data_IF_539767681256
#
_entry.id   IF_539767681256
#
_cell.length_a   1.000
_cell.length_b   1.000
_cell.length_c   1.000
_cell.angle_alpha   90.00
_cell.angle_beta   90.00
_cell.angle_gamma   90.00
#
_symmetry.space_group_name_H-M   'P 1'
#
loop_
_entity.id
_entity.type
_entity.pdbx_description
1 polymer ?
#
# COMPACT_ATOMS: atom_id res chain seq x y z
N UNK A 1 -8.80 -29.33 -12.29
CA UNK A 1 -7.49 -29.55 -13.34
C UNK A 1 -7.40 -29.06 -14.68
N UNK A 2 -7.64 -28.46 -15.66
CA UNK A 2 -7.97 -28.46 -17.32
C UNK A 2 -6.34 -28.72 -18.06
N UNK A 3 -6.11 -29.51 -18.72
CA UNK A 3 -4.81 -29.88 -19.74
C UNK A 3 -5.51 -29.60 -20.98
N UNK A 4 -4.32 -28.52 -21.37
CA UNK A 4 -4.08 -28.54 -23.05
C UNK A 4 -3.05 -28.27 -23.49
N UNK A 5 -2.56 -29.19 -24.63
CA UNK A 5 -1.54 -29.39 -25.18
C UNK A 5 -1.15 -27.85 -26.21
N UNK A 6 -0.51 -27.26 -26.13
CA UNK A 6 -0.19 -26.23 -27.21
C UNK A 6 1.20 -26.18 -27.92
N UNK A 7 1.67 -25.76 -28.92
CA UNK A 7 2.74 -25.87 -29.32
C UNK A 7 2.95 -24.20 -29.15
N UNK A 8 4.70 -24.11 -29.75
CA UNK A 8 5.41 -22.78 -30.28
C UNK A 8 4.32 -21.93 -30.73
N UNK A 9 3.96 -20.89 -30.59
CA UNK A 9 3.21 -19.35 -31.38
C UNK A 9 1.61 -19.18 -30.42
N UNK A 10 1.32 -20.48 -30.27
CA UNK A 10 0.07 -20.90 -29.70
C UNK A 10 -0.12 -19.95 -28.40
N UNK A 11 -1.68 -19.75 -27.84
CA UNK A 11 -1.79 -18.66 -27.20
C UNK A 11 -3.42 -19.81 -26.31
N UNK A 12 -3.31 -19.27 -25.29
CA UNK A 12 -4.59 -19.98 -24.29
C UNK A 12 -4.94 -18.71 -23.40
N UNK A 13 -6.41 -18.50 -23.55
CA UNK A 13 -7.31 -17.21 -23.51
C UNK A 13 -8.31 -17.94 -21.69
N UNK A 14 -7.48 -17.29 -20.77
CA UNK A 14 -8.75 -17.00 -19.43
C UNK A 14 -9.69 -16.27 -19.14
N UNK A 15 -10.73 -16.07 -18.98
CA UNK A 15 -11.76 -14.73 -18.72
C UNK A 15 -11.22 -14.12 -19.05
N UNK A 16 -11.05 -13.77 -20.69
CA UNK A 16 -11.14 -12.72 -21.53
C UNK A 16 -9.65 -11.65 -21.70
N UNK A 17 -9.42 -11.43 -20.35
CA UNK A 17 -8.42 -10.44 -20.17
C UNK A 17 -7.05 -10.95 -19.71
N UNK A 18 -6.81 -12.53 -19.70
CA UNK A 18 -5.80 -13.08 -19.74
C UNK A 18 -5.57 -13.86 -20.55
N UNK A 19 -3.99 -13.52 -21.19
CA UNK A 19 -3.53 -14.57 -22.54
C UNK A 19 -2.15 -14.59 -22.43
N UNK A 20 -2.24 -16.23 -22.37
CA UNK A 20 -0.57 -17.13 -21.99
C UNK A 20 -0.33 -17.69 -23.24
N UNK A 21 0.95 -17.24 -23.44
CA UNK A 21 1.35 -17.47 -24.95
C UNK A 21 2.37 -18.39 -24.66
N UNK A 22 2.42 -19.61 -25.66
CA UNK A 22 4.23 -20.27 -25.49
C UNK A 22 5.52 -20.04 -26.64
N UNK A 23 6.16 -18.84 -26.03
CA UNK A 23 6.89 -18.20 -26.45
C UNK A 23 8.19 -19.41 -27.61
N UNK A 24 8.67 -20.55 -26.79
CA UNK A 24 9.65 -21.15 -27.04
C UNK A 24 9.35 -22.13 -25.88
N UNK A 25 9.95 -23.72 -26.41
CA UNK A 25 9.96 -24.39 -26.30
C UNK A 25 11.35 -25.15 -26.65
N UNK A 26 12.27 -25.77 -25.07
CA UNK A 26 13.68 -25.79 -25.69
C UNK A 26 14.02 -26.65 -24.59
N UNK A 27 14.85 -28.13 -25.02
CA UNK A 27 15.30 -28.85 -23.41
C UNK A 27 14.23 -29.26 -22.42
N UNK A 28 13.20 -29.84 -22.80
CA UNK A 28 12.12 -29.53 -21.46
C UNK A 28 11.77 -28.07 -20.91
N UNK A 29 12.54 -27.62 -20.90
CA UNK A 29 12.02 -25.90 -20.70
C UNK A 29 10.84 -25.30 -21.81
N UNK A 30 9.80 -24.52 -20.58
CA UNK A 30 9.17 -23.68 -21.64
C UNK A 30 9.23 -22.19 -20.88
N UNK A 31 9.27 -21.41 -22.18
CA UNK A 31 8.96 -19.93 -21.87
C UNK A 31 7.36 -19.04 -22.33
N UNK A 32 7.14 -18.82 -21.42
CA UNK A 32 5.42 -18.63 -21.03
C UNK A 32 5.50 -17.19 -21.52
N UNK A 33 5.06 -16.13 -22.31
CA UNK A 33 4.51 -14.96 -21.89
C UNK A 33 3.01 -15.02 -21.44
N UNK A 34 3.20 -14.24 -20.48
CA UNK A 34 1.67 -13.82 -19.83
C UNK A 34 1.18 -11.89 -19.74
N UNK A 35 0.07 -11.83 -20.91
CA UNK A 35 -0.39 -11.13 -21.16
C UNK A 35 -1.81 -11.01 -19.58
N UNK A 36 -1.75 -10.35 -18.78
CA UNK A 36 -2.74 -9.65 -17.86
C UNK A 36 -3.11 -8.07 -17.22
N UNK A 37 -4.48 -7.86 -17.22
CA UNK A 37 -4.60 -6.10 -16.87
C UNK A 37 -3.38 -6.41 -15.93
N UNK A 38 -3.52 -4.72 -15.10
CA UNK A 38 -2.56 -3.94 -14.48
C UNK A 38 -3.29 -4.83 -12.55
N UNK A 39 -4.74 -4.77 -12.43
CA UNK A 39 -4.54 -5.31 -11.71
C UNK A 39 -4.89 -6.53 -11.33
N UNK A 40 -4.26 -7.35 -12.13
CA UNK A 40 -4.55 -9.44 -11.86
C UNK A 40 -2.93 -9.46 -11.69
N UNK A 41 -2.30 -9.68 -9.98
CA UNK A 41 -0.71 -10.27 -9.76
C UNK A 41 -0.62 -11.24 -10.79
N UNK A 42 0.53 -11.65 -10.94
CA UNK A 42 0.98 -12.38 -12.02
C UNK A 42 2.25 -13.19 -11.33
N UNK A 43 2.25 -14.09 -10.52
CA UNK A 43 3.54 -14.76 -9.59
C UNK A 43 4.17 -16.45 -10.06
N UNK A 44 5.10 -16.38 -9.73
CA UNK A 44 5.71 -18.15 -10.01
C UNK A 44 5.28 -18.65 -8.95
N UNK A 45 4.81 -19.79 -9.16
CA UNK A 45 4.01 -20.72 -8.38
C UNK A 45 4.73 -21.00 -7.12
N UNK A 46 6.25 -20.87 -6.76
CA UNK A 46 7.03 -20.80 -5.54
C UNK A 46 7.41 -20.03 -4.70
N UNK A 47 6.63 -18.84 -5.18
CA UNK A 47 6.84 -17.33 -4.76
C UNK A 47 5.54 -17.06 -3.53
N UNK A 48 4.58 -17.85 -3.86
CA UNK A 48 3.04 -17.52 -3.42
C UNK A 48 2.66 -17.71 -2.18
N UNK A 49 3.31 -18.95 -1.14
CA UNK A 49 2.81 -19.68 -0.29
C UNK A 49 2.64 -19.03 1.60
N UNK A 50 2.92 -17.61 1.26
CA UNK A 50 3.26 -16.91 2.53
C UNK A 50 1.70 -15.90 2.60
N UNK A 51 1.19 -16.04 1.60
CA UNK A 51 -0.06 -14.97 1.92
C UNK A 51 -1.69 -15.16 1.36
N UNK A 52 -1.41 -16.08 1.20
CA UNK A 52 -3.34 -16.90 1.02
C UNK A 52 -3.90 -16.77 2.33
N UNK A 53 -3.73 -16.71 3.80
CA UNK A 53 -4.45 -16.90 4.92
C UNK A 53 -4.79 -15.73 5.22
N UNK A 54 -4.64 -14.63 4.98
CA UNK A 54 -4.66 -13.72 6.25
C UNK A 54 -6.18 -12.84 5.74
N UNK A 55 -7.25 -12.92 6.22
CA UNK A 55 -8.21 -12.61 5.47
C UNK A 55 -9.46 -12.89 6.53
N UNK A 56 -9.37 -14.07 7.25
CA UNK A 56 -10.99 -14.25 7.67
C UNK A 56 -10.80 -14.21 9.46
N UNK A 57 -10.03 -13.30 10.01
CA UNK A 57 -10.27 -13.58 11.79
C UNK A 57 -10.01 -11.87 12.12
N UNK A 58 -10.43 -10.78 11.64
CA UNK A 58 -10.51 -9.85 12.21
C UNK A 58 -11.79 -8.79 11.88
N UNK A 59 -12.72 -9.40 11.88
CA UNK A 59 -14.53 -9.05 11.82
C UNK A 59 -15.43 -9.13 13.03
N UNK A 60 -15.32 -9.36 14.33
CA UNK A 60 -16.07 -9.36 15.41
C UNK A 60 -15.30 -8.78 16.61
N UNK A 61 -15.43 -7.51 16.61
CA UNK A 61 -15.01 -6.46 17.88
C UNK A 61 -16.54 -5.99 17.56
N UNK A 62 -17.39 -6.39 17.90
CA UNK A 62 -18.82 -5.67 18.25
C UNK A 62 -18.24 -4.94 19.96
N UNK A 63 -18.06 -3.76 19.29
CA UNK A 63 -18.62 -2.30 20.30
C UNK A 63 -19.68 -3.12 20.86
N UNK A 64 -19.91 -2.92 22.15
CA UNK A 64 -21.13 -2.44 23.06
C UNK A 64 -20.35 -2.10 24.40
N UNK A 65 -20.16 -0.83 24.41
CA UNK A 65 -20.15 0.02 25.71
C UNK A 65 -21.48 0.17 25.93
N UNK A 66 -22.19 -0.59 27.29
CA UNK A 66 -22.44 0.43 27.82
C UNK A 66 -22.50 -0.46 29.62
N UNK A 67 -21.93 0.41 30.67
CA UNK A 67 -22.56 0.34 32.29
C UNK A 67 -21.58 1.09 32.82
N UNK A 68 -21.41 2.18 33.11
CA UNK A 68 -21.06 3.16 34.33
C UNK A 68 -21.79 2.23 35.61
N UNK A 69 -21.04 1.68 36.50
CA UNK A 69 -21.29 2.01 37.96
C UNK A 69 -20.10 1.90 38.46
N UNK A 70 -20.25 2.56 39.71
CA UNK A 70 -19.72 2.62 41.38
C UNK A 70 -18.06 2.68 41.60
N UNK A 71 -17.66 3.77 42.09
CA UNK A 71 -16.68 3.65 43.07
C UNK A 71 -16.15 5.31 43.26
N UNK A 72 -17.32 6.16 44.49
CA UNK A 72 -16.74 7.26 45.09
C UNK A 72 -15.70 6.77 46.02
N UNK A 73 -14.04 7.09 45.96
CA UNK A 73 -13.55 7.26 46.37
C UNK A 73 -12.96 8.83 46.55
N UNK A 74 -13.40 9.20 48.00
CA UNK A 74 -13.33 9.91 49.07
C UNK A 74 -11.57 10.79 49.40
N UNK A 75 -11.20 11.74 49.09
CA UNK A 75 -10.47 12.44 49.78
C UNK A 75 -8.70 12.51 49.25
N UNK A 76 -8.61 13.50 49.34
CA UNK A 76 -7.15 14.10 49.49
C UNK A 76 -6.22 14.24 47.95
N UNK A 77 -5.66 15.33 47.56
CA UNK A 77 -5.07 16.17 48.44
C UNK A 77 -4.96 17.82 47.63
N UNK A 78 -4.75 18.99 48.21
CA UNK A 78 -4.26 20.02 47.71
C UNK A 78 -3.93 20.76 46.93
N UNK A 79 -4.66 22.18 46.65
CA UNK A 79 -4.13 23.40 46.71
C UNK A 79 -3.23 23.77 45.27
N UNK A 80 -3.54 24.95 44.53
CA UNK A 80 -2.81 26.36 44.15
C UNK A 80 -1.61 26.37 43.41
N UNK A 81 -1.57 26.10 41.94
CA UNK A 81 -0.55 27.59 41.60
C UNK A 81 -0.69 28.07 39.99
N UNK A 82 -1.92 28.63 39.79
CA UNK A 82 -1.30 29.75 38.64
C UNK A 82 -0.71 30.57 39.22
N UNK A 83 0.84 30.87 38.51
CA UNK A 83 0.44 31.90 36.90
C UNK A 83 1.71 31.66 35.90
N UNK A 84 0.94 32.60 34.36
CA UNK A 84 2.02 32.87 33.88
C UNK A 84 3.23 32.55 33.28
N UNK A 85 3.31 31.99 31.91
CA UNK A 85 4.37 33.02 32.17
C UNK A 85 4.34 32.40 29.82
N UNK A 86 4.33 33.50 29.01
CA UNK A 86 4.73 33.65 27.39
C UNK A 86 4.93 32.05 26.76
N UNK A 87 3.71 32.83 25.96
CA UNK A 87 3.88 32.79 24.25
C UNK A 87 4.27 33.69 23.71
N UNK A 88 5.12 33.04 23.00
CA UNK A 88 6.17 33.55 21.72
C UNK A 88 7.40 32.97 21.18
N UNK A 89 7.84 32.82 20.16
CA UNK A 89 7.45 33.62 18.73
C UNK A 89 7.36 32.44 17.59
N UNK A 90 6.77 32.85 16.46
CA UNK A 90 6.72 32.05 15.36
C UNK A 90 8.22 32.62 14.37
N UNK A 91 8.66 31.27 13.56
CA UNK A 91 9.59 31.55 12.76
C UNK A 91 9.07 30.85 11.05
N UNK A 92 8.28 31.59 10.58
CA UNK A 92 7.89 31.54 9.11
C UNK A 92 8.75 32.24 8.17
N UNK A 93 9.82 32.18 7.81
CA UNK A 93 10.33 32.67 6.94
C UNK A 93 10.23 32.01 5.07
N UNK A 94 9.63 32.77 4.10
CA UNK A 94 9.53 31.79 3.10
C UNK A 94 10.40 31.57 2.42
N UNK A 95 10.71 31.14 1.49
CA UNK A 95 11.55 30.75 0.49
C UNK A 95 11.41 31.57 -0.57
N UNK A 96 12.06 32.49 -0.78
CA UNK A 96 12.03 33.32 -2.37
C UNK A 96 12.34 32.50 -3.83
N UNK A 97 11.56 32.01 -3.99
CA UNK A 97 11.90 31.36 -5.72
C UNK A 97 11.88 32.30 -6.67
N UNK A 98 12.02 33.68 -6.81
CA UNK A 98 12.19 35.03 -7.86
C UNK A 98 13.65 34.93 -8.39
N UNK A 99 14.65 34.24 -7.85
CA UNK A 99 15.82 35.07 -7.93
C UNK A 99 16.78 33.83 -9.31
N UNK A 100 16.74 33.18 -9.56
CA UNK A 100 17.78 32.17 -10.41
C UNK A 100 17.34 32.05 -12.12
N UNK A 101 16.20 32.59 -13.25
CA UNK A 101 16.11 32.93 -14.25
C UNK A 101 16.06 33.95 -14.58
N UNK A 102 17.10 35.08 -14.62
CA UNK A 102 17.07 36.26 -15.11
C UNK A 102 18.67 36.32 -15.93
N UNK A 103 19.50 34.95 -16.12
CA UNK A 103 20.03 34.85 -17.26
C UNK A 103 20.07 34.55 -18.35
N UNK A 104 19.05 34.28 -19.40
CA UNK A 104 18.99 34.48 -20.70
C UNK A 104 19.20 35.51 -21.69
N UNK A 105 20.56 35.71 -22.61
CA UNK A 105 20.31 36.02 -23.36
C UNK A 105 21.46 37.75 -22.95
N UNK A 106 22.85 37.29 -22.79
CA UNK A 106 23.78 38.15 -23.23
C UNK A 106 25.48 37.53 -23.44
N UNK A 107 25.29 37.33 -25.15
CA UNK A 107 27.16 36.73 -25.81
C UNK A 107 27.14 35.77 -26.50
N UNK A 108 26.54 36.88 -27.50
CA UNK A 108 27.28 37.18 -29.13
C UNK A 108 28.15 38.00 -29.21
#
# INVERSE_FOLDING_TARGET
MLVLSRKVGQTIVVDNNISIHVVQISGGSVRLGIEAPSHIRILRGELDLLESDESFSSLVTGKDEPLESSLPETAADSQVNRPDSRAGITGSHPIDVQQLLRQTDLLQ
#
